data_IF_525576814962
#
_entry.id   IF_525576814962
#
_cell.length_a   1.000
_cell.length_b   1.000
_cell.length_c   1.000
_cell.angle_alpha   90.00
_cell.angle_beta   90.00
_cell.angle_gamma   90.00
#
_symmetry.space_group_name_H-M   'P 1'
#
loop_
_entity.id
_entity.type
_entity.pdbx_description
1 polymer ?
#
# COMPACT_ATOMS: atom_id res chain seq x y z
N UNK A 1 19.62 25.23 -3.43
CA UNK A 1 18.36 24.96 -3.46
C UNK A 1 18.09 23.49 -2.15
N UNK A 2 17.17 23.45 -1.23
CA UNK A 2 17.22 22.55 -0.39
C UNK A 2 16.46 21.22 -0.65
N UNK A 3 16.07 21.82 -2.53
CA UNK A 3 15.43 20.10 -2.83
C UNK A 3 16.64 19.24 -3.34
N UNK A 4 18.34 19.73 -3.48
CA UNK A 4 18.84 18.52 -3.36
C UNK A 4 19.27 17.56 -2.16
N UNK A 5 18.27 18.24 -1.29
CA UNK A 5 18.65 17.45 0.29
C UNK A 5 17.50 16.04 0.87
N UNK A 6 16.86 16.40 -0.08
CA UNK A 6 15.05 15.31 0.31
C UNK A 6 15.65 13.61 0.04
N UNK A 7 15.80 13.78 -0.93
CA UNK A 7 16.51 12.03 -1.30
C UNK A 7 17.31 11.69 -0.27
N UNK A 8 18.38 12.54 -0.07
CA UNK A 8 19.61 11.90 0.61
C UNK A 8 18.87 11.62 2.09
N UNK A 9 18.41 12.61 2.71
CA UNK A 9 17.30 11.99 3.90
C UNK A 9 16.45 11.09 4.14
N UNK A 10 16.04 10.58 2.60
CA UNK A 10 15.22 9.42 2.92
C UNK A 10 15.98 8.26 3.12
N UNK A 11 16.45 8.42 1.69
CA UNK A 11 18.25 7.38 1.72
C UNK A 11 19.30 7.13 3.27
N UNK A 12 19.32 7.94 3.56
CA UNK A 12 19.87 8.17 5.22
C UNK A 12 18.97 7.14 6.41
N UNK A 13 17.66 7.85 6.39
CA UNK A 13 16.67 7.26 7.25
C UNK A 13 16.39 5.65 7.03
N UNK A 14 16.30 5.08 5.52
CA UNK A 14 16.40 3.82 4.88
C UNK A 14 17.55 3.15 5.50
N UNK A 15 18.25 3.65 5.54
CA UNK A 15 19.53 3.25 5.93
C UNK A 15 20.07 2.92 7.22
N UNK A 16 19.76 3.57 8.38
CA UNK A 16 18.80 3.62 9.51
C UNK A 16 18.52 2.56 10.16
N UNK A 17 17.26 2.48 9.16
CA UNK A 17 16.39 1.44 9.77
C UNK A 17 16.51 -0.22 9.32
N UNK A 18 17.44 -0.41 8.37
CA UNK A 18 18.20 -1.48 8.13
C UNK A 18 19.62 -1.40 9.24
N UNK A 19 19.90 -0.37 9.36
CA UNK A 19 21.22 -0.78 10.64
C UNK A 19 21.08 -1.33 11.96
N UNK A 20 19.74 0.18 12.59
CA UNK A 20 19.79 0.13 13.80
C UNK A 20 18.86 -0.58 14.04
N UNK A 21 17.31 -0.60 13.44
CA UNK A 21 16.08 -1.25 13.56
C UNK A 21 16.26 -3.02 12.60
N UNK A 22 16.99 -3.27 12.09
CA UNK A 22 17.35 -4.49 11.64
C UNK A 22 16.10 -4.75 11.22
N UNK A 23 15.57 -3.78 10.00
CA UNK A 23 14.10 -4.26 9.02
C UNK A 23 14.67 -3.91 7.48
N UNK A 24 14.10 -4.83 7.25
CA UNK A 24 15.25 -4.54 5.39
C UNK A 24 13.68 -3.59 4.84
N UNK A 25 13.62 -3.00 5.29
CA UNK A 25 12.19 -2.08 4.51
C UNK A 25 12.48 -1.43 3.17
N UNK A 26 11.62 -1.25 2.29
CA UNK A 26 11.86 -0.72 1.18
C UNK A 26 11.91 1.15 1.30
N UNK A 27 12.02 1.72 0.92
CA UNK A 27 12.10 3.27 0.81
C UNK A 27 10.54 4.38 0.60
N UNK A 28 9.55 3.44 0.37
CA UNK A 28 8.35 4.46 0.40
C UNK A 28 7.95 4.86 1.51
N UNK A 29 8.24 5.19 3.20
CA UNK A 29 7.92 5.50 4.25
C UNK A 29 8.73 6.50 4.32
N UNK A 30 10.19 6.07 4.32
CA UNK A 30 10.89 7.71 4.27
C UNK A 30 10.67 8.53 3.33
N UNK A 31 10.25 8.32 2.03
CA UNK A 31 10.00 9.03 0.97
C UNK A 31 8.40 10.28 1.04
N UNK A 32 7.51 9.55 1.30
CA UNK A 32 6.04 9.95 1.90
C UNK A 32 6.65 11.01 2.79
N UNK A 33 7.32 10.60 4.27
CA UNK A 33 7.35 11.69 5.15
C UNK A 33 8.27 12.92 4.97
N UNK A 34 8.91 12.83 4.32
CA UNK A 34 9.78 13.79 3.63
C UNK A 34 9.20 14.35 2.68
N UNK A 35 8.77 13.96 1.93
CA UNK A 35 8.64 14.55 0.38
C UNK A 35 7.32 14.65 0.28
N UNK A 36 6.71 14.54 1.28
CA UNK A 36 4.85 14.35 1.41
C UNK A 36 4.37 16.33 0.21
N UNK A 37 3.18 15.99 -0.15
CA UNK A 37 2.89 17.43 -0.45
C UNK A 37 1.50 17.84 -0.19
N UNK A 38 1.15 19.10 0.56
CA UNK A 38 -0.55 19.15 1.30
C UNK A 38 -1.53 18.84 0.04
N UNK A 39 -2.52 18.13 0.05
CA UNK A 39 -3.41 17.72 -0.77
C UNK A 39 -2.96 17.06 -1.86
N UNK A 40 -2.35 16.26 -2.18
CA UNK A 40 -1.45 15.38 -2.85
C UNK A 40 -1.24 14.08 -2.33
N UNK A 41 -1.42 12.41 -2.94
CA UNK A 41 -0.57 11.64 -2.69
C UNK A 41 0.47 11.58 -3.60
N UNK A 42 1.63 11.29 -3.54
CA UNK A 42 2.71 10.72 -4.18
C UNK A 42 2.97 9.58 -4.62
N UNK A 43 2.82 9.29 -6.21
CA UNK A 43 3.22 7.98 -6.90
C UNK A 43 5.00 8.01 -6.92
N UNK A 44 5.45 6.86 -6.62
CA UNK A 44 6.98 7.27 -6.56
C UNK A 44 7.17 5.78 -7.44
N UNK A 45 8.50 5.89 -8.20
CA UNK A 45 8.89 5.30 -8.95
C UNK A 45 10.48 4.52 -8.31
N UNK A 46 9.99 3.39 -7.22
CA UNK A 46 10.85 2.66 -6.91
C UNK A 46 12.05 2.52 -7.79
N UNK A 47 12.18 2.18 -8.92
CA UNK A 47 13.32 1.88 -9.07
C UNK A 47 14.39 3.04 -9.92
N UNK A 48 13.84 4.47 -10.79
CA UNK A 48 14.16 5.79 -10.78
C UNK A 48 14.33 6.66 -9.54
N UNK A 49 13.42 6.28 -8.35
CA UNK A 49 13.46 7.25 -7.48
C UNK A 49 12.77 8.27 -7.88
N UNK A 50 11.95 8.72 -8.88
CA UNK A 50 11.23 9.66 -9.57
C UNK A 50 9.80 9.52 -8.61
N UNK A 51 9.99 11.11 -8.43
CA UNK A 51 8.72 11.19 -7.43
C UNK A 51 7.38 12.03 -8.21
N UNK A 52 6.10 11.68 -8.20
CA UNK A 52 4.95 12.48 -9.35
C UNK A 52 3.72 12.48 -8.44
N UNK A 53 3.64 14.14 -7.99
CA UNK A 53 2.99 14.80 -7.24
C UNK A 53 1.45 14.46 -7.74
N UNK A 54 0.01 13.82 -7.49
CA UNK A 54 -0.95 12.92 -7.92
C UNK A 54 -1.86 13.77 -6.70
N UNK A 55 -2.91 14.91 -7.64
CA UNK A 55 -3.39 15.97 -6.78
C UNK A 55 -5.00 14.78 -6.03
N UNK A 56 -5.46 15.03 -4.77
CA UNK A 56 -6.16 14.63 -3.51
C UNK A 56 -6.92 15.82 -3.14
N UNK A 57 -7.83 16.56 -3.96
CA UNK A 57 -7.95 17.62 -4.09
C UNK A 57 -9.87 17.84 -3.55
N UNK A 58 -10.64 16.92 -3.97
CA UNK A 58 -11.59 16.96 -3.95
C UNK A 58 -12.22 16.97 -2.22
N UNK A 59 -12.90 18.24 -1.59
CA UNK A 59 -13.13 18.13 -0.58
C UNK A 59 -14.45 17.12 -0.28
N UNK A 60 -14.82 16.52 -1.33
CA UNK A 60 -16.22 15.64 -0.99
C UNK A 60 -15.57 14.10 -0.60
N UNK A 61 -14.15 13.91 -1.22
CA UNK A 61 -13.41 12.59 -0.57
C UNK A 61 -12.87 12.54 0.69
N UNK A 62 -13.10 11.62 1.43
CA UNK A 62 -11.99 11.42 2.56
C UNK A 62 -11.37 9.98 2.68
N UNK A 63 -9.84 9.63 3.09
CA UNK A 63 -9.27 8.73 3.39
C UNK A 63 -9.60 8.59 4.83
N UNK A 64 -10.53 7.42 5.03
CA UNK A 64 -10.69 6.52 6.27
C UNK A 64 -9.31 5.33 6.93
N UNK A 65 -9.19 5.90 7.57
CA UNK A 65 -7.99 4.64 8.10
C UNK A 65 -8.82 4.17 9.40
N UNK A 66 -8.86 2.55 8.96
CA UNK A 66 -9.43 2.07 10.55
C UNK A 66 -8.19 0.99 10.86
N UNK A 67 -7.86 1.48 11.98
CA UNK A 67 -6.69 0.41 12.72
C UNK A 67 -7.77 -0.88 13.42
N UNK A 68 -7.22 -1.83 13.12
CA UNK A 68 -7.58 -3.48 13.59
C UNK A 68 -7.04 -3.25 15.10
N UNK A 69 -6.28 -2.65 15.83
CA UNK A 69 -5.86 -3.02 17.04
C UNK A 69 -4.96 -4.09 17.39
N UNK A 70 -4.89 -5.38 16.35
CA UNK A 70 -4.45 -6.47 16.51
C UNK A 70 -3.39 -6.63 15.64
N UNK A 71 -2.14 -6.69 16.40
CA UNK A 71 -0.83 -7.27 15.65
C UNK A 71 -0.26 -8.55 15.77
N UNK A 72 -0.37 -9.16 15.04
CA UNK A 72 0.13 -10.83 14.89
C UNK A 72 1.59 -10.82 15.12
N UNK A 73 2.11 -11.34 16.06
CA UNK A 73 3.24 -11.65 16.33
C UNK A 73 4.19 -12.70 15.26
N UNK A 74 4.75 -11.68 14.41
CA UNK A 74 5.74 -12.52 12.98
C UNK A 74 6.72 -12.40 14.10
N UNK A 75 7.18 -14.10 13.81
CA UNK A 75 8.47 -14.54 14.08
C UNK A 75 9.47 -13.88 13.37
N UNK A 76 9.75 -12.32 12.59
CA UNK A 76 10.53 -11.76 12.05
C UNK A 76 10.54 -12.07 10.37
N UNK A 77 10.35 -13.43 10.21
CA UNK A 77 10.50 -13.93 9.38
C UNK A 77 9.34 -13.91 8.01
N UNK A 78 8.58 -13.45 8.39
CA UNK A 78 7.29 -13.17 6.98
C UNK A 78 8.19 -12.23 5.63
N UNK A 79 8.40 -11.06 6.14
CA UNK A 79 8.82 -9.97 4.94
C UNK A 79 9.98 -10.35 4.72
N UNK A 80 10.95 -11.07 5.10
CA UNK A 80 12.17 -11.64 4.67
C UNK A 80 11.99 -12.76 3.80
N UNK A 81 11.15 -13.36 4.13
CA UNK A 81 10.89 -14.71 3.04
C UNK A 81 9.69 -14.25 2.20
N UNK A 82 8.67 -13.09 2.22
CA UNK A 82 8.23 -12.60 0.93
C UNK A 82 9.16 -11.88 -0.22
N UNK A 83 10.10 -11.27 0.83
CA UNK A 83 11.66 -10.70 -0.34
C UNK A 83 11.89 -11.79 -1.30
N UNK A 84 12.61 -13.18 -0.66
CA UNK A 84 12.91 -14.14 -0.95
C UNK A 84 12.80 -14.61 -2.18
N UNK A 85 11.36 -15.04 -1.79
CA UNK A 85 10.38 -15.90 -2.95
C UNK A 85 10.32 -14.54 -4.02
N UNK A 86 10.43 -13.59 -4.04
CA UNK A 86 10.35 -12.42 -5.46
C UNK A 86 11.90 -12.22 -5.61
N UNK A 87 12.89 -12.08 -5.06
CA UNK A 87 14.08 -12.93 -5.36
C UNK A 87 14.01 -13.95 -6.26
N UNK A 88 13.64 -15.23 -5.78
CA UNK A 88 13.81 -16.25 -6.56
C UNK A 88 12.79 -16.27 -8.02
N UNK A 89 11.64 -15.71 -7.88
CA UNK A 89 11.17 -15.43 -9.10
C UNK A 89 12.03 -14.70 -10.03
N UNK A 90 12.63 -13.59 -9.91
CA UNK A 90 13.42 -12.61 -10.78
C UNK A 90 14.12 -13.57 -11.56
N UNK A 91 15.26 -14.38 -10.39
CA UNK A 91 16.49 -14.86 -10.65
C UNK A 91 16.18 -15.80 -12.06
N UNK A 92 14.87 -16.73 -11.23
CA UNK A 92 14.08 -17.77 -12.06
C UNK A 92 13.76 -17.69 -13.88
N UNK A 93 13.74 -16.39 -13.90
CA UNK A 93 13.28 -15.47 -15.17
C UNK A 93 14.42 -14.90 -15.69
N UNK A 94 15.66 -14.77 -15.07
CA UNK A 94 16.46 -13.94 -15.45
C UNK A 94 16.36 -12.63 -15.50
N UNK A 95 15.83 -11.76 -14.84
CA UNK A 95 15.84 -10.61 -14.40
C UNK A 95 16.46 -9.85 -13.24
N UNK A 96 16.59 -9.02 -13.08
CA UNK A 96 17.19 -8.09 -12.21
C UNK A 96 15.89 -7.72 -10.96
N UNK A 97 15.05 -7.50 -11.47
CA UNK A 97 13.76 -7.47 -10.31
C UNK A 97 12.06 -7.85 -11.17
N UNK A 98 10.91 -7.92 -10.33
CA UNK A 98 9.96 -8.32 -11.18
C UNK A 98 9.73 -7.10 -11.83
N UNK A 99 10.21 -6.02 -11.59
CA UNK A 99 9.60 -4.80 -12.19
C UNK A 99 9.67 -5.20 -13.92
N UNK A 100 10.75 -5.72 -14.29
CA UNK A 100 10.94 -6.21 -15.41
C UNK A 100 10.78 -7.16 -16.24
N UNK A 101 9.91 -7.96 -15.48
CA UNK A 101 9.00 -9.16 -15.76
C UNK A 101 7.35 -8.72 -15.98
N UNK A 102 7.08 -9.20 -17.61
CA UNK A 102 5.47 -8.99 -18.06
C UNK A 102 5.04 -10.29 -17.44
N UNK A 103 3.34 -10.00 -17.41
CA UNK A 103 2.69 -11.06 -16.76
C UNK A 103 2.67 -12.02 -17.81
N UNK A 104 2.93 -12.18 -18.77
CA UNK A 104 3.11 -13.13 -20.05
C UNK A 104 4.66 -13.77 -19.85
N UNK A 105 5.51 -13.00 -19.44
CA UNK A 105 6.54 -13.72 -18.82
C UNK A 105 6.89 -15.07 -17.74
N UNK A 106 5.87 -14.19 -16.49
CA UNK A 106 5.59 -14.66 -15.74
C UNK A 106 5.16 -16.14 -16.03
N UNK A 107 3.76 -16.21 -16.71
CA UNK A 107 2.88 -17.25 -17.15
C UNK A 107 3.08 -18.33 -17.42
N UNK A 108 4.45 -17.98 -18.61
CA UNK A 108 5.51 -19.35 -19.48
C UNK A 108 6.64 -19.63 -18.54
N UNK A 109 7.04 -19.23 -16.82
CA UNK A 109 7.34 -19.84 -16.29
C UNK A 109 6.74 -20.58 -15.21
N UNK A 110 5.34 -20.62 -15.16
CA UNK A 110 4.59 -21.38 -13.78
C UNK A 110 4.94 -22.53 -14.23
N UNK A 111 4.92 -23.85 -14.50
CA UNK A 111 5.61 -24.86 -14.32
C UNK A 111 7.18 -25.19 -13.80
N UNK A 112 7.76 -23.81 -14.26
CA UNK A 112 9.02 -24.13 -13.13
C UNK A 112 9.51 -23.16 -12.47
N UNK A 113 8.34 -22.62 -11.50
CA UNK A 113 8.20 -22.22 -10.34
C UNK A 113 7.57 -22.59 -8.90
N UNK A 114 7.95 -23.09 -8.05
CA UNK A 114 7.52 -23.07 -6.59
C UNK A 114 5.65 -22.04 -6.87
N UNK A 115 4.85 -22.72 -6.34
CA UNK A 115 3.33 -22.28 -6.39
C UNK A 115 3.39 -21.14 -5.48
N UNK A 116 4.11 -20.85 -4.23
CA UNK A 116 3.96 -19.92 -3.73
C UNK A 116 4.94 -19.15 -4.35
N UNK A 117 5.77 -19.33 -4.98
CA UNK A 117 6.99 -17.69 -5.43
C UNK A 117 6.43 -17.68 -6.70
N UNK A 118 5.55 -18.23 -7.56
CA UNK A 118 4.54 -18.04 -8.55
C UNK A 118 3.46 -17.11 -8.11
N UNK A 119 2.55 -17.17 -7.10
CA UNK A 119 1.75 -16.39 -6.14
C UNK A 119 2.56 -15.07 -5.84
N UNK A 120 3.58 -15.23 -5.11
CA UNK A 120 3.97 -13.53 -4.83
C UNK A 120 4.56 -12.70 -6.15
N UNK A 121 5.21 -13.22 -7.03
CA UNK A 121 5.38 -12.73 -7.97
C UNK A 121 4.49 -12.32 -9.20
N UNK A 122 3.38 -12.80 -9.15
CA UNK A 122 1.96 -12.47 -9.70
C UNK A 122 1.23 -11.45 -8.90
N UNK A 123 1.22 -11.36 -7.68
CA UNK A 123 0.67 -10.00 -7.16
C UNK A 123 1.90 -9.10 -7.22
N UNK A 124 3.03 -8.72 -7.09
CA UNK A 124 3.78 -7.77 -7.11
C UNK A 124 4.12 -7.44 -8.57
N UNK A 125 4.08 -8.18 -9.80
CA UNK A 125 3.81 -7.69 -10.94
C UNK A 125 2.47 -6.58 -11.28
N UNK A 126 1.38 -7.75 -10.89
CA UNK A 126 0.11 -7.17 -11.23
C UNK A 126 -0.57 -6.11 -10.34
N UNK A 127 0.13 -5.80 -8.79
CA UNK A 127 0.54 -5.02 -8.19
C UNK A 127 1.20 -3.79 -9.43
N UNK A 128 2.21 -3.32 -9.07
CA UNK A 128 2.96 -2.52 -10.12
C UNK A 128 2.07 -2.04 -11.32
N UNK A 129 1.46 -2.68 -11.88
CA UNK A 129 0.64 -2.12 -13.01
C UNK A 129 -0.81 -1.70 -12.38
N UNK A 130 -1.39 -1.97 -11.51
CA UNK A 130 -2.84 -1.64 -10.45
C UNK A 130 -2.14 -0.24 -10.20
N UNK A 131 -1.24 -0.10 -9.26
CA UNK A 131 -0.40 1.36 -8.96
C UNK A 131 -0.18 2.36 -10.04
N UNK A 132 0.01 1.88 -11.17
CA UNK A 132 0.24 2.54 -12.42
C UNK A 132 -1.55 3.22 -13.03
N UNK A 133 -2.29 2.65 -13.14
CA UNK A 133 -3.65 2.45 -13.28
C UNK A 133 -4.56 3.50 -12.26
N UNK A 134 -4.30 2.97 -10.74
CA UNK A 134 -4.67 3.62 -9.73
C UNK A 134 -4.07 4.89 -10.40
N UNK A 135 -3.07 5.68 -10.13
CA UNK A 135 -2.62 7.09 -10.45
C UNK A 135 -3.50 7.91 -11.97
N UNK A 136 -3.13 7.09 -12.48
CA UNK A 136 -4.26 7.49 -13.72
C UNK A 136 -5.85 7.65 -13.16
N UNK A 137 -6.64 6.93 -13.03
CA UNK A 137 -7.94 6.84 -11.80
C UNK A 137 -8.06 8.13 -10.81
N UNK A 138 -6.82 8.10 -10.64
CA UNK A 138 -6.75 9.29 -9.25
C UNK A 138 -6.53 10.81 -10.11
N UNK A 139 -5.76 11.10 -10.88
CA UNK A 139 -5.59 12.00 -11.72
C UNK A 139 -6.82 12.35 -12.66
N UNK A 140 -7.54 11.47 -12.97
CA UNK A 140 -8.86 11.55 -13.70
C UNK A 140 -9.97 11.89 -12.90
N UNK A 141 -9.85 11.57 -11.67
CA UNK A 141 -11.04 11.70 -10.59
C UNK A 141 -12.26 10.49 -11.02
N UNK A 142 -11.72 9.43 -11.15
CA UNK A 142 -12.40 8.16 -11.20
C UNK A 142 -12.61 7.81 -10.65
N UNK A 143 -12.98 7.88 -8.87
CA UNK A 143 -13.00 6.65 -7.61
C UNK A 143 -13.40 5.67 -7.50
N UNK A 144 -14.41 5.41 -8.58
CA UNK A 144 -14.32 4.16 -8.67
C UNK A 144 -14.05 3.20 -9.40
N UNK A 145 -13.23 3.19 -10.27
CA UNK A 145 -12.00 2.69 -11.12
C UNK A 145 -10.90 2.70 -9.48
N UNK A 146 -10.81 4.44 -9.04
CA UNK A 146 -9.72 3.93 -8.18
C UNK A 146 -9.81 2.75 -7.01
N UNK A 147 -11.21 2.88 -6.35
CA UNK A 147 -11.73 1.94 -5.00
C UNK A 147 -11.69 0.53 -6.13
N UNK A 148 -12.18 0.40 -6.69
CA UNK A 148 -12.23 -1.13 -7.56
C UNK A 148 -10.80 -1.74 -7.83
N UNK A 149 -9.56 -0.74 -7.89
CA UNK A 149 -8.35 -1.54 -7.94
C UNK A 149 -7.26 -1.45 -6.68
N UNK A 150 -8.12 -0.88 -5.37
CA UNK A 150 -7.63 -0.85 -3.82
C UNK A 150 -8.40 -2.11 -3.42
N UNK A 151 -9.55 -2.69 -3.94
CA UNK A 151 -10.04 -3.98 -3.60
C UNK A 151 -9.56 -5.09 -4.32
N UNK A 152 -9.43 -4.90 -5.45
CA UNK A 152 -8.42 -6.03 -6.15
C UNK A 152 -6.76 -6.00 -5.56
N UNK A 153 -6.47 -5.29 -5.18
CA UNK A 153 -4.70 -5.11 -4.71
C UNK A 153 -5.11 -5.74 -3.19
N UNK A 154 -6.17 -5.62 -2.79
CA UNK A 154 -6.78 -6.21 -1.35
C UNK A 154 -6.75 -7.84 -1.03
N UNK A 155 -7.31 -8.49 -1.98
CA UNK A 155 -7.50 -9.52 -2.86
C UNK A 155 -6.30 -10.05 -3.30
N UNK A 156 -5.57 -9.27 -3.76
CA UNK A 156 -4.67 -9.83 -4.39
C UNK A 156 -3.34 -10.32 -3.16
N UNK A 157 -3.31 -8.99 -2.24
CA UNK A 157 -2.28 -9.46 -0.58
C UNK A 157 -3.00 -10.07 -0.05
N UNK A 158 -4.57 -10.74 0.03
CA UNK A 158 -4.95 -11.77 1.18
C UNK A 158 -4.51 -12.95 0.26
N UNK A 159 -4.73 -13.04 -1.26
CA UNK A 159 -4.90 -14.34 -1.92
C UNK A 159 -3.03 -15.10 -2.73
N UNK A 160 -3.01 -14.09 -2.93
CA UNK A 160 -1.50 -14.20 -3.63
C UNK A 160 -0.28 -13.42 -3.23
N UNK A 161 -0.28 -12.76 -2.12
CA UNK A 161 0.82 -12.58 -1.10
C UNK A 161 0.67 -13.02 0.28
N UNK A 162 -0.81 -13.19 0.74
CA UNK A 162 -0.71 -14.50 1.80
C UNK A 162 0.12 -12.87 3.11
N UNK A 163 -0.27 -12.03 2.90
CA UNK A 163 -0.40 -11.07 4.16
C UNK A 163 -1.78 -10.25 4.46
N UNK A 164 -2.81 -11.24 4.42
CA UNK A 164 -4.00 -10.14 5.57
C UNK A 164 -4.03 -11.18 6.18
N UNK A 165 -4.87 -10.59 7.43
CA UNK A 165 -5.57 -11.58 8.02
C UNK A 165 -6.96 -11.70 8.61
N UNK A 166 -7.59 -12.04 9.38
CA UNK A 166 -8.85 -12.61 9.49
C UNK A 166 -9.72 -11.28 9.53
N UNK A 167 -9.11 -9.98 10.83
CA UNK A 167 -9.25 -8.63 11.25
C UNK A 167 -9.09 -7.53 9.75
N UNK A 168 -8.08 -7.76 9.26
CA UNK A 168 -7.98 -7.00 8.20
C UNK A 168 -9.20 -7.16 6.69
N UNK A 169 -9.54 -8.80 6.45
CA UNK A 169 -10.24 -9.22 5.80
C UNK A 169 -11.73 -9.02 6.04
N UNK A 170 -12.37 -8.91 7.45
CA UNK A 170 -13.17 -8.28 8.09
C UNK A 170 -13.54 -6.88 8.16
N UNK A 171 -12.51 -5.92 8.44
CA UNK A 171 -12.69 -4.63 8.33
C UNK A 171 -12.86 -4.37 7.01
N UNK A 172 -12.26 -4.65 5.77
CA UNK A 172 -12.27 -4.52 4.43
C UNK A 172 -13.64 -4.85 4.28
N UNK A 173 -14.53 -5.77 4.28
CA UNK A 173 -15.47 -6.14 3.85
C UNK A 173 -16.66 -5.07 4.56
N UNK A 174 -16.63 -5.27 6.05
CA UNK A 174 -17.54 -4.46 6.52
C UNK A 174 -17.45 -2.65 5.76
N UNK A 175 -16.16 -2.22 5.84
CA UNK A 175 -16.32 -1.42 4.59
C UNK A 175 -16.88 -0.78 3.73
N UNK A 176 -16.65 -2.06 2.93
CA UNK A 176 -17.48 -2.42 1.07
C UNK A 176 -18.74 -2.25 1.44
N UNK A 177 -19.74 -2.93 2.64
CA UNK A 177 -20.92 -3.22 2.40
C UNK A 177 -21.40 -1.98 2.54
N UNK A 178 -21.01 -0.52 2.21
CA UNK A 178 -21.84 0.78 1.97
C UNK A 178 -21.91 1.76 0.69
N UNK A 179 -22.96 1.88 0.78
CA UNK A 179 -23.18 3.17 -0.16
C UNK A 179 -22.00 4.31 0.54
N UNK A 180 -21.54 5.07 -0.70
CA UNK A 180 -20.37 6.18 -0.53
C UNK A 180 -19.03 5.22 -0.48
N UNK A 181 -18.78 4.41 -0.15
CA UNK A 181 -17.78 3.48 -0.38
C UNK A 181 -17.37 3.00 -1.49
N UNK A 182 -16.04 3.70 -1.84
CA UNK A 182 -15.46 3.62 -3.66
C UNK A 182 -14.51 2.29 -3.40
N UNK A 183 -13.56 2.02 -2.59
CA UNK A 183 -12.83 1.04 -2.43
C UNK A 183 -12.01 0.49 -0.68
N UNK A 184 -11.60 -0.37 -0.26
CA UNK A 184 -10.97 -0.39 0.81
C UNK A 184 -9.89 -1.55 1.01
N UNK A 185 -9.22 -1.11 1.26
CA UNK A 185 -8.27 -2.71 1.25
C UNK A 185 -7.01 -2.10 2.76
N UNK A 186 -6.46 -3.21 3.19
CA UNK A 186 -5.11 -3.51 4.26
C UNK A 186 -4.22 -2.46 3.40
N UNK A 187 -3.44 -1.89 4.76
CA UNK A 187 -2.18 -1.00 4.37
C UNK A 187 -0.89 -0.87 5.04
N UNK A 188 0.14 -0.58 4.73
CA UNK A 188 1.54 -1.31 5.16
C UNK A 188 1.57 -2.73 5.42
N UNK A 189 2.21 -3.15 5.95
CA UNK A 189 3.03 -4.43 6.08
C UNK A 189 2.23 -6.06 6.18
N UNK A 190 1.09 -6.03 6.47
CA UNK A 190 -0.07 -6.66 6.73
C UNK A 190 -0.17 -7.64 8.27
N UNK A 191 -0.72 -8.64 8.26
CA UNK A 191 -0.74 -9.51 9.85
C UNK A 191 -1.25 -8.29 10.74
N UNK A 192 -2.14 -7.96 10.53
CA UNK A 192 -2.74 -6.67 11.57
C UNK A 192 -2.53 -5.64 10.95
N UNK A 193 -2.68 -4.23 11.80
CA UNK A 193 -2.76 -2.87 11.75
C UNK A 193 -3.58 -2.17 11.00
N UNK A 194 -3.30 -1.32 9.68
CA UNK A 194 -4.55 -0.63 9.11
C UNK A 194 -4.89 -1.04 7.92
N UNK A 195 -6.64 -0.73 7.93
CA UNK A 195 -6.90 -0.52 6.24
C UNK A 195 -7.40 0.84 5.81
N UNK A 196 -6.96 1.19 4.66
CA UNK A 196 -7.57 2.53 4.36
C UNK A 196 -8.68 2.06 3.42
N UNK A 197 -9.68 3.23 3.49
CA UNK A 197 -10.71 3.34 3.08
C UNK A 197 -11.29 4.35 1.89
N UNK A 198 -10.80 4.68 0.73
CA UNK A 198 -11.51 5.63 -0.19
C UNK A 198 -13.10 5.82 0.10
N UNK A 199 -13.77 6.64 0.99
CA UNK A 199 -15.37 7.37 1.08
C UNK A 199 -15.28 8.58 0.64
N UNK A 200 -16.66 8.68 0.71
CA UNK A 200 -17.63 9.77 0.04
C UNK A 200 -17.58 10.60 1.41
N UNK A 201 -17.02 11.85 1.85
CA UNK A 201 -17.27 12.43 3.13
C UNK A 201 -18.65 12.26 3.88
N UNK A 202 -19.45 12.24 3.12
CA UNK A 202 -20.97 12.22 3.41
C UNK A 202 -21.26 10.78 4.32
N UNK A 203 -20.55 10.11 3.56
CA UNK A 203 -20.83 9.01 4.09
C UNK A 203 -19.94 8.14 5.39
N UNK A 204 -18.76 8.80 5.64
CA UNK A 204 -17.60 8.64 6.59
C UNK A 204 -18.09 7.98 8.04
N UNK A 205 -19.18 8.84 8.68
CA UNK A 205 -19.73 8.53 9.71
C UNK A 205 -20.38 7.54 9.81
N UNK A 206 -21.37 6.97 8.42
CA UNK A 206 -22.28 5.51 8.61
C UNK A 206 -21.14 4.92 8.24
N UNK A 207 -20.25 4.70 7.60
CA UNK A 207 -18.70 3.59 7.14
C UNK A 207 -18.40 3.56 8.64
N UNK A 208 -17.93 4.12 9.43
CA UNK A 208 -17.63 4.04 10.68
C UNK A 208 -18.78 3.04 12.05
N UNK A 209 -19.55 3.88 11.67
CA UNK A 209 -20.64 3.22 13.04
C UNK A 209 -20.93 1.16 11.96
N UNK A 210 -20.48 1.26 10.67
CA UNK A 210 -21.20 -0.17 10.34
C UNK A 210 -20.03 -1.04 10.19
N UNK A 211 -18.78 -0.36 10.20
CA UNK A 211 -17.12 -1.23 10.90
C UNK A 211 -17.29 -1.35 11.78
N UNK A 212 -17.95 -0.19 13.02
CA UNK A 212 -17.80 -0.73 14.48
C UNK A 212 -19.01 -1.91 14.73
N UNK A 213 -20.32 -1.83 14.08
CA UNK A 213 -21.05 -3.08 14.54
C UNK A 213 -20.56 -4.68 13.82
N UNK A 214 -19.79 -4.54 12.77
CA UNK A 214 -19.77 -5.89 11.96
C UNK A 214 -18.62 -6.14 12.38
N UNK A 215 -17.27 -5.22 12.80
CA UNK A 215 -16.01 -6.05 13.15
C UNK A 215 -15.90 -6.48 15.06
N UNK A 216 -15.52 -7.72 14.68
CA UNK A 216 -15.64 -8.28 15.59
C UNK A 216 -14.14 -7.66 16.91
N UNK A 217 -13.46 -7.23 16.54
CA UNK A 217 -12.52 -6.32 17.41
C UNK A 217 -13.19 -5.05 17.92
N UNK A 218 -11.95 -4.41 18.33
CA UNK A 218 -12.34 -2.75 18.63
C UNK A 218 -11.60 -2.09 17.47
N UNK A 219 -12.08 -1.35 17.06
CA UNK A 219 -11.51 -0.66 16.16
C UNK A 219 -10.84 0.71 16.12
N UNK A 220 -9.87 1.32 15.81
CA UNK A 220 -9.94 2.86 15.94
C UNK A 220 -9.70 3.72 14.55
N UNK A 221 -10.37 4.60 14.57
CA UNK A 221 -10.61 5.24 13.35
C UNK A 221 -9.91 6.38 12.84
N UNK A 222 -9.18 7.30 11.97
CA UNK A 222 -8.66 8.37 11.92
C UNK A 222 -9.26 8.94 10.25
N UNK A 223 -9.51 10.33 10.79
CA UNK A 223 -10.11 10.52 8.88
C UNK A 223 -9.57 11.52 8.72
N UNK A 224 -8.14 11.32 7.59
CA UNK A 224 -7.60 11.98 6.94
C UNK A 224 -7.37 13.02 5.77
N UNK A 225 -6.50 13.67 5.58
CA UNK A 225 -6.42 14.02 4.14
C UNK A 225 -4.92 14.48 3.84
N UNK A 226 -4.40 14.48 2.81
CA UNK A 226 -3.06 14.45 2.42
C UNK A 226 -2.44 15.53 3.00
N UNK A 227 -1.05 15.59 3.78
CA UNK A 227 -0.75 16.03 4.15
C UNK A 227 0.95 16.89 3.77
N UNK A 228 1.27 17.95 4.15
CA UNK A 228 2.64 18.37 3.98
C UNK A 228 3.96 17.26 4.63
N UNK A 229 5.02 17.07 4.14
CA UNK A 229 5.59 16.18 4.49
C UNK A 229 7.20 17.18 5.68
N UNK A 230 7.91 16.55 5.74
CA UNK A 230 9.38 17.57 6.83
C UNK A 230 8.88 18.99 6.37
N UNK A 231 9.04 19.80 7.39
CA UNK A 231 9.21 20.74 7.02
C UNK A 231 9.98 21.75 8.26
N UNK A 232 10.42 22.76 8.04
CA UNK A 232 10.62 23.68 9.73
C UNK A 232 10.07 24.47 10.18
N UNK A 233 9.48 24.91 11.12
CA UNK A 233 8.92 26.11 11.43
C UNK A 233 10.02 27.01 12.35
N UNK A 234 10.24 28.10 11.71
CA UNK A 234 11.04 29.10 12.70
C UNK A 234 10.25 29.51 13.84
N UNK A 235 10.67 29.58 15.06
CA UNK A 235 9.72 29.53 16.46
C UNK A 235 10.49 31.30 16.69
#
# INVERSE_FOLDING_TARGET
SDDGNLLEKALACQKAEHTFASMPCGIMDQFISVMGKKDHALLIDCRSLEVTPVPLTDPNLVVLITNSNVRHTLTGSEYPTRRMQCMKAAKALKKESLRDVSMTDLKAAEAHLDADVYCRARHVISEIKRTADAAKALTSRDYQEFGKLMVESHNSLRDDYEVSCPELDELVAAAMDGEGVYGSRMTGGGFGGCTVTLVDAAAVEKTIQRIKDRYSGTATFYITKPSRGAHVLKL
#
